data_IF_888589676112
#
_entry.id   IF_888589676112
#
_cell.length_a   1.000
_cell.length_b   1.000
_cell.length_c   1.000
_cell.angle_alpha   90.00
_cell.angle_beta   90.00
_cell.angle_gamma   90.00
#
_symmetry.space_group_name_H-M   'P 1'
#
loop_
_entity.id
_entity.type
_entity.pdbx_description
1 polymer ?
#
# COMPACT_ATOMS: atom_id res chain seq x y z
N UNK A 1 3.25 -4.61 -6.65
CA UNK A 1 3.10 -4.42 -4.92
C UNK A 1 2.94 -5.94 -4.24
N UNK A 2 2.17 -6.42 -4.12
CA UNK A 2 2.01 -8.01 -3.34
C UNK A 2 3.32 -8.48 -3.20
N UNK A 3 3.95 -9.01 -4.33
CA UNK A 3 5.32 -9.44 -4.59
C UNK A 3 6.07 -8.71 -4.05
N UNK A 4 6.61 -7.34 -3.95
CA UNK A 4 7.74 -6.40 -3.48
C UNK A 4 7.58 -6.73 -2.04
N UNK A 5 6.24 -6.62 -1.44
CA UNK A 5 5.99 -6.74 0.24
C UNK A 5 6.48 -8.47 0.37
N UNK A 6 6.04 -9.15 -0.06
CA UNK A 6 6.37 -10.50 0.04
C UNK A 6 7.73 -10.87 0.31
N UNK A 7 8.81 -10.53 -0.99
CA UNK A 7 9.87 -10.60 -0.80
C UNK A 7 10.73 -9.72 -0.05
N UNK A 8 10.04 -8.63 0.58
CA UNK A 8 11.09 -7.51 1.27
C UNK A 8 10.93 -8.91 2.83
N UNK A 9 10.83 -9.74 3.26
CA UNK A 9 9.78 -10.31 4.70
C UNK A 9 9.38 -9.58 5.93
N UNK A 10 8.82 -8.55 5.29
CA UNK A 10 8.33 -7.52 6.75
C UNK A 10 6.36 -8.43 6.43
N UNK A 11 6.16 -9.04 5.70
CA UNK A 11 4.77 -9.64 5.52
C UNK A 11 4.79 -11.06 4.92
N UNK A 12 4.15 -11.87 5.42
CA UNK A 12 3.68 -13.27 4.79
C UNK A 12 2.87 -13.16 3.79
N UNK A 13 3.06 -13.77 2.55
CA UNK A 13 2.30 -13.24 1.75
C UNK A 13 1.16 -13.45 1.64
N UNK A 14 0.21 -14.48 2.74
CA UNK A 14 -0.93 -15.08 2.94
C UNK A 14 -1.78 -13.69 3.56
N UNK A 15 -0.51 -12.64 4.16
CA UNK A 15 -0.77 -11.26 5.07
C UNK A 15 -1.39 -9.79 4.09
N UNK A 16 -0.78 -10.31 2.96
CA UNK A 16 -0.94 -9.39 2.48
C UNK A 16 -2.10 -9.34 0.95
N UNK A 17 -3.02 -8.23 1.58
CA UNK A 17 -4.28 -8.17 0.43
C UNK A 17 -4.15 -6.65 -0.39
N UNK A 18 -4.52 -7.28 -1.63
CA UNK A 18 -4.31 -5.86 -2.44
C UNK A 18 -5.26 -5.38 -3.34
N UNK A 19 -6.13 -4.24 -3.79
CA UNK A 19 -6.95 -3.67 -4.51
C UNK A 19 -6.24 -2.73 -4.83
N UNK A 20 -7.41 -2.28 -6.27
CA UNK A 20 -6.85 -1.17 -6.77
C UNK A 20 -8.41 -0.73 -7.35
N UNK A 21 -8.65 1.06 -7.54
CA UNK A 21 -9.86 1.61 -7.75
C UNK A 21 -9.43 2.66 -9.05
N UNK A 22 -9.87 2.17 -10.04
CA UNK A 22 -9.54 3.30 -11.02
C UNK A 22 -10.69 4.50 -11.04
N UNK A 23 -9.97 5.86 -11.00
CA UNK A 23 -11.10 7.00 -11.12
C UNK A 23 -11.00 7.90 -11.96
N UNK A 24 -12.28 8.12 -12.45
CA UNK A 24 -12.64 8.99 -14.35
C UNK A 24 -12.19 10.18 -13.73
N UNK A 25 -12.72 10.86 -12.38
CA UNK A 25 -12.91 12.26 -11.98
C UNK A 25 -11.83 12.47 -11.00
N UNK A 26 -11.13 13.52 -11.46
CA UNK A 26 -10.09 13.44 -10.19
C UNK A 26 -9.67 14.87 -10.37
N UNK A 27 -8.83 15.71 -9.88
CA UNK A 27 -7.89 16.33 -10.62
C UNK A 27 -6.02 16.13 -9.53
N UNK A 28 -5.08 16.39 -10.18
CA UNK A 28 -3.89 16.33 -9.65
C UNK A 28 -3.34 18.03 -9.78
N UNK A 29 -3.03 18.40 -9.05
CA UNK A 29 -2.67 19.60 -8.49
C UNK A 29 -3.01 20.84 -9.58
N UNK A 30 -4.44 21.05 -9.79
CA UNK A 30 -4.75 21.49 -10.45
C UNK A 30 -4.72 21.23 -11.74
N UNK A 31 -4.26 20.07 -12.30
CA UNK A 31 -4.31 19.75 -14.04
C UNK A 31 -4.88 18.47 -13.93
N UNK A 32 -4.53 17.65 -14.95
CA UNK A 32 -5.24 16.46 -15.00
C UNK A 32 -4.53 15.33 -15.23
N UNK A 33 -3.28 14.94 -15.17
CA UNK A 33 -2.26 14.04 -15.81
C UNK A 33 -2.92 12.76 -14.53
N UNK A 34 -2.35 11.52 -15.16
CA UNK A 34 -2.55 10.04 -13.70
C UNK A 34 -1.66 10.33 -12.70
N UNK A 35 -2.10 10.17 -11.56
CA UNK A 35 -1.20 9.53 -10.57
C UNK A 35 -2.21 8.35 -9.99
N UNK A 36 -1.35 8.04 -8.79
CA UNK A 36 -1.34 6.63 -7.80
C UNK A 36 -1.13 7.27 -6.55
N UNK A 37 -1.91 7.06 -5.99
CA UNK A 37 -1.70 6.89 -4.24
C UNK A 37 -2.23 5.76 -3.87
N UNK A 38 -1.27 5.15 -2.86
CA UNK A 38 -1.42 3.90 -2.06
C UNK A 38 -1.34 4.32 -0.87
N UNK A 39 -2.47 3.34 -0.09
CA UNK A 39 -2.80 3.26 1.42
C UNK A 39 -2.59 1.51 1.88
N UNK A 40 -1.69 1.57 2.38
CA UNK A 40 -0.60 0.28 3.00
C UNK A 40 -1.39 0.77 4.39
N UNK A 41 -2.81 0.02 4.90
CA UNK A 41 -3.13 -0.08 6.15
C UNK A 41 -2.69 -1.71 6.95
N UNK A 42 -1.65 -1.63 7.85
CA UNK A 42 -1.42 -2.45 8.78
C UNK A 42 -1.45 -2.40 10.14
N UNK A 43 -1.90 -3.68 10.69
CA UNK A 43 -1.68 -3.34 12.18
C UNK A 43 -0.96 -2.52 13.36
N UNK A 44 -1.32 -1.66 14.55
CA UNK A 44 -0.18 -0.65 14.95
C UNK A 44 0.74 -2.15 15.53
N UNK A 45 1.44 -1.13 16.19
CA UNK A 45 3.04 -1.91 16.41
C UNK A 45 4.72 -1.65 15.74
N UNK A 46 4.08 -1.29 14.81
CA UNK A 46 5.44 -1.42 13.69
C UNK A 46 6.22 -0.13 14.36
N UNK A 47 7.56 0.57 14.66
CA UNK A 47 8.04 1.64 14.42
C UNK A 47 8.53 2.19 13.08
N UNK A 48 8.34 3.65 13.36
CA UNK A 48 8.53 3.99 12.30
C UNK A 48 9.68 3.99 10.88
N UNK A 49 10.85 3.43 11.39
CA UNK A 49 11.49 2.70 10.73
C UNK A 49 10.98 1.65 9.84
N UNK A 50 10.34 0.71 10.73
CA UNK A 50 9.63 -0.33 9.67
C UNK A 50 8.57 -0.20 8.74
N UNK A 51 7.54 1.18 9.19
CA UNK A 51 6.80 1.93 8.17
C UNK A 51 7.39 2.31 6.94
N UNK A 52 8.53 2.55 7.13
CA UNK A 52 9.20 3.85 6.15
C UNK A 52 9.83 2.31 5.32
N UNK A 53 10.28 1.52 5.82
CA UNK A 53 10.53 0.79 4.25
C UNK A 53 9.87 0.03 3.49
N UNK A 54 8.87 -0.11 4.80
CA UNK A 54 7.20 -0.96 3.97
C UNK A 54 7.13 -0.16 2.85
N UNK A 55 6.97 1.63 2.92
CA UNK A 55 6.67 2.08 1.78
C UNK A 55 7.32 2.02 0.54
N UNK A 56 8.98 2.19 0.63
CA UNK A 56 10.48 2.13 -0.05
C UNK A 56 9.96 0.79 -0.64
N UNK A 57 10.14 -0.10 -0.21
CA UNK A 57 9.64 -1.62 -1.16
C UNK A 57 8.46 -1.06 -1.91
N UNK A 58 7.64 -0.79 -1.32
CA UNK A 58 6.32 -0.63 -2.42
C UNK A 58 6.58 0.06 -3.54
N UNK A 59 7.11 1.54 -3.55
CA UNK A 59 7.43 2.51 -4.47
C UNK A 59 8.94 1.75 -5.55
N UNK A 60 9.57 1.21 -4.32
CA UNK A 60 10.41 0.47 -5.65
C UNK A 60 10.15 -0.22 -6.84
N UNK A 61 9.25 -1.40 -5.66
CA UNK A 61 8.85 -2.13 -7.08
C UNK A 61 7.76 -1.94 -8.08
N UNK A 62 7.16 -0.93 -7.49
CA UNK A 62 6.38 0.10 -8.69
C UNK A 62 7.14 0.78 -9.66
N UNK A 63 8.22 1.39 -9.47
CA UNK A 63 9.21 2.16 -9.97
C UNK A 63 10.29 1.34 -11.57
N UNK A 64 9.44 0.07 -11.52
CA UNK A 64 10.49 -1.09 -12.56
C UNK A 64 9.39 -0.99 -13.32
N UNK A 65 8.28 -0.90 -12.85
CA UNK A 65 6.83 -0.83 -14.32
C UNK A 65 7.49 0.44 -14.63
N UNK A 66 6.48 0.05 -16.15
CA UNK A 66 6.30 1.63 -16.90
C UNK A 66 4.94 1.94 -17.06
N UNK A 67 4.93 2.95 -15.33
CA UNK A 67 3.66 3.09 -15.50
C UNK A 67 3.22 4.55 -15.67
N UNK A 68 2.10 5.12 -16.27
CA UNK A 68 1.83 6.31 -17.11
C UNK A 68 1.36 7.11 -15.91
N UNK A 69 2.12 7.68 -14.64
CA UNK A 69 1.63 8.27 -13.61
C UNK A 69 2.91 9.28 -13.17
N UNK A 70 2.09 10.56 -13.58
CA UNK A 70 3.24 11.36 -13.02
C UNK A 70 3.67 12.01 -11.85
N UNK A 71 3.04 10.91 -10.89
CA UNK A 71 3.21 10.98 -9.25
C UNK A 71 2.57 9.69 -8.87
N UNK A 72 3.34 8.78 -7.80
CA UNK A 72 3.41 7.79 -7.11
C UNK A 72 3.74 8.20 -5.80
N UNK A 73 2.53 7.62 -4.84
CA UNK A 73 2.58 8.02 -3.33
C UNK A 73 2.01 6.89 -2.86
N UNK A 74 2.50 6.84 -1.45
CA UNK A 74 1.98 5.75 -0.82
C UNK A 74 2.33 6.43 0.85
N UNK A 75 0.69 5.45 0.98
CA UNK A 75 0.86 6.19 2.92
C UNK A 75 0.41 5.04 3.63
N UNK A 76 0.96 5.06 5.32
CA UNK A 76 1.31 3.48 5.92
C UNK A 76 0.29 4.23 6.97
N UNK A 77 -0.85 3.31 6.74
CA UNK A 77 -1.59 3.81 7.84
C UNK A 77 -1.64 2.64 9.15
N UNK A 78 -1.72 3.05 10.35
CA UNK A 78 -1.99 2.00 11.57
C UNK A 78 -3.36 1.94 11.72
N UNK A 79 -3.90 0.47 12.12
CA UNK A 79 -5.12 0.05 12.59
C UNK A 79 -5.01 0.29 14.09
N UNK A 80 -6.27 0.50 14.42
CA UNK A 80 -5.66 0.29 15.97
C UNK A 80 -6.38 -1.22 16.22
N UNK A 81 -5.22 -2.05 17.15
CA UNK A 81 -5.60 -3.49 16.97
C UNK A 81 -6.92 -3.59 18.03
N UNK A 82 -7.09 -3.08 19.13
CA UNK A 82 -8.30 -3.55 19.75
C UNK A 82 -9.63 -3.35 18.96
N UNK A 83 -9.72 -2.83 18.40
CA UNK A 83 -11.10 -2.56 17.57
C UNK A 83 -11.20 -3.21 15.98
N UNK A 84 -9.92 -3.88 15.92
CA UNK A 84 -9.58 -5.01 14.46
C UNK A 84 -10.46 -6.02 14.84
N UNK A 85 -11.63 -5.99 13.69
CA UNK A 85 -12.50 -7.08 14.00
C UNK A 85 -11.91 -8.40 12.78
N UNK A 86 -11.65 -9.77 13.10
CA UNK A 86 -11.65 -10.64 11.92
C UNK A 86 -12.31 -11.99 12.06
N UNK A 87 -13.24 -12.40 11.63
CA UNK A 87 -13.77 -13.56 11.06
C UNK A 87 -13.54 -14.57 10.40
N UNK A 88 -13.16 -16.08 10.61
CA UNK A 88 -12.83 -16.91 9.70
C UNK A 88 -13.80 -17.96 9.56
N UNK A 89 -14.57 -17.68 8.50
CA UNK A 89 -16.23 -18.57 8.07
C UNK A 89 -15.63 -20.10 8.33
N UNK A 90 -14.95 -20.32 7.21
CA UNK A 90 -14.66 -22.06 6.96
C UNK A 90 -12.94 -22.26 7.62
N UNK A 91 -13.43 -21.92 9.38
CA UNK A 91 -12.65 -22.38 9.76
C UNK A 91 -13.23 -22.69 11.22
#
# INVERSE_FOLDING_TARGET
IHHSIAESGLFKADQIKTRAYAFTKYTNAGGSEPYIHIQARIKAGRDVDNKKQLGDVILKGLSTLNIPASVITVEIIDMERESYGKYLPNR
#
